data_IF_481321021488
#
_entry.id   IF_481321021488
#
_cell.length_a   1.000
_cell.length_b   1.000
_cell.length_c   1.000
_cell.angle_alpha   90.00
_cell.angle_beta   90.00
_cell.angle_gamma   90.00
#
_symmetry.space_group_name_H-M   'P 1'
#
loop_
_entity.id
_entity.type
_entity.pdbx_description
1 polymer ?
#
# COMPACT_ATOMS: atom_id res chain seq x y z
N UNK A 1 12.11 31.40 -5.60
CA UNK A 1 11.63 30.38 -5.38
C UNK A 1 11.84 30.29 -4.15
N UNK A 2 11.01 29.80 -3.11
CA UNK A 2 11.32 29.98 -1.54
C UNK A 2 12.40 28.41 -1.50
N UNK A 3 13.19 28.83 -0.79
CA UNK A 3 14.29 27.48 -0.28
C UNK A 3 13.38 26.88 0.41
N UNK A 4 13.01 25.90 0.90
CA UNK A 4 12.48 24.43 1.36
C UNK A 4 13.68 23.80 1.86
N UNK A 5 14.03 23.22 3.18
CA UNK A 5 14.68 22.49 3.59
C UNK A 5 13.69 21.73 4.27
N UNK A 6 14.83 20.50 4.93
CA UNK A 6 14.48 19.20 5.71
C UNK A 6 14.16 19.82 6.98
N UNK A 7 14.28 21.29 7.69
CA UNK A 7 13.62 21.85 9.24
C UNK A 7 12.70 22.51 8.59
N UNK A 8 11.73 22.24 7.22
CA UNK A 8 10.34 22.84 7.51
C UNK A 8 9.41 22.02 7.30
N UNK A 9 9.68 20.69 7.53
CA UNK A 9 8.95 19.48 7.67
C UNK A 9 8.58 19.63 8.82
N UNK A 10 7.71 19.07 8.92
CA UNK A 10 6.53 19.32 10.60
C UNK A 10 6.90 18.16 11.04
N UNK A 11 7.13 18.06 12.89
CA UNK A 11 7.28 16.74 13.01
C UNK A 11 6.15 15.76 12.60
N UNK A 12 6.27 14.97 12.11
CA UNK A 12 5.26 13.65 11.84
C UNK A 12 5.19 12.62 13.06
N UNK A 13 5.74 12.97 14.11
CA UNK A 13 5.34 12.27 15.72
C UNK A 13 4.16 12.22 15.97
N UNK A 14 3.54 11.20 15.90
CA UNK A 14 2.38 10.85 16.05
C UNK A 14 0.93 10.95 15.22
N UNK A 15 1.44 11.59 14.19
CA UNK A 15 0.37 11.60 12.94
C UNK A 15 0.71 10.52 11.31
N UNK A 16 1.70 9.71 11.66
CA UNK A 16 2.52 9.20 10.68
C UNK A 16 3.36 7.86 11.41
N UNK A 17 3.37 6.58 10.71
CA UNK A 17 4.36 5.66 10.94
C UNK A 17 5.62 6.54 10.62
N UNK A 18 6.44 6.21 11.40
CA UNK A 18 7.78 6.30 10.83
C UNK A 18 8.04 5.48 9.62
N UNK A 19 9.08 5.97 8.89
CA UNK A 19 9.05 5.05 7.23
C UNK A 19 9.87 3.66 7.67
N UNK A 20 10.18 3.38 8.77
CA UNK A 20 10.62 1.69 9.28
C UNK A 20 9.59 0.65 9.44
N UNK A 21 8.19 1.72 10.65
CA UNK A 21 6.51 1.05 10.52
C UNK A 21 6.01 1.08 9.78
N UNK A 22 5.92 2.16 8.33
CA UNK A 22 5.46 2.03 7.61
C UNK A 22 5.68 0.73 6.11
N UNK A 23 7.03 0.50 6.10
CA UNK A 23 7.28 -0.71 5.25
C UNK A 23 7.49 -1.87 6.10
N UNK A 24 7.03 -1.81 7.21
CA UNK A 24 6.60 -3.32 7.76
C UNK A 24 5.43 -4.37 7.02
N UNK A 25 3.99 -3.65 6.56
CA UNK A 25 3.52 -4.66 5.81
C UNK A 25 3.94 -5.21 4.35
N UNK A 26 4.88 -4.13 3.57
CA UNK A 26 5.46 -4.29 2.62
C UNK A 26 6.65 -5.61 2.54
N UNK A 27 7.33 -5.16 3.66
CA UNK A 27 8.06 -6.40 3.90
C UNK A 27 7.46 -7.98 4.05
N UNK A 28 6.70 -7.44 4.98
CA UNK A 28 5.68 -8.95 5.34
C UNK A 28 5.27 -9.54 3.54
N UNK A 29 4.23 -8.89 3.05
CA UNK A 29 3.95 -9.32 1.43
C UNK A 29 5.26 -9.99 0.75
N UNK A 30 6.72 -9.23 0.54
CA UNK A 30 6.85 -9.71 0.13
C UNK A 30 8.44 -11.16 0.53
N UNK A 31 8.28 -11.09 2.23
CA UNK A 31 9.60 -12.19 2.42
C UNK A 31 8.87 -12.89 3.37
N UNK A 32 7.48 -12.85 3.91
CA UNK A 32 7.10 -13.83 4.73
C UNK A 32 6.88 -14.72 4.33
N UNK A 33 6.88 -16.33 4.80
CA UNK A 33 6.61 -17.76 4.26
C UNK A 33 5.16 -17.82 4.35
N UNK A 34 4.06 -16.71 5.46
CA UNK A 34 3.22 -16.88 5.46
C UNK A 34 2.52 -16.33 4.36
N UNK A 35 3.12 -15.60 3.36
CA UNK A 35 2.41 -15.02 2.43
C UNK A 35 1.92 -15.50 1.35
N UNK A 36 0.96 -15.17 1.51
CA UNK A 36 0.03 -15.37 0.26
C UNK A 36 -0.22 -14.39 -0.99
N UNK A 37 -0.08 -15.03 -2.23
CA UNK A 37 -0.28 -14.51 -3.59
C UNK A 37 -1.41 -13.76 -3.79
N UNK A 38 -1.65 -12.54 -3.86
CA UNK A 38 -3.18 -12.23 -4.34
C UNK A 38 -3.97 -11.55 -2.86
N UNK A 39 -2.93 -12.14 -1.78
CA UNK A 39 -3.79 -11.28 -0.42
C UNK A 39 -3.15 -9.77 -0.44
N UNK A 40 -4.04 -8.67 0.63
CA UNK A 40 -3.96 -7.65 1.16
C UNK A 40 -3.07 -7.38 2.68
N UNK A 41 -2.05 -7.06 2.55
CA UNK A 41 -1.41 -7.03 3.84
C UNK A 41 -1.59 -5.69 4.57
N UNK A 42 -1.67 -4.95 5.97
CA UNK A 42 -1.79 -3.75 6.18
C UNK A 42 -1.20 -4.06 7.90
N UNK A 43 -1.61 -2.84 8.64
CA UNK A 43 -1.61 -3.21 10.16
C UNK A 43 -2.67 -3.80 10.73
N UNK A 44 -2.31 -4.40 11.56
CA UNK A 44 -3.59 -4.91 12.50
C UNK A 44 -4.63 -4.39 13.48
N UNK A 45 -4.02 -3.26 13.74
CA UNK A 45 -4.62 -1.88 14.80
C UNK A 45 -5.92 -1.02 13.91
N UNK A 46 -6.09 -0.17 14.95
CA UNK A 46 -7.24 0.56 14.26
C UNK A 46 -7.26 0.80 12.74
N UNK A 47 -8.27 0.36 12.13
CA UNK A 47 -8.78 0.86 10.82
C UNK A 47 -7.33 0.59 10.31
N UNK A 48 -7.14 -0.50 10.17
CA UNK A 48 -5.52 -1.11 8.93
C UNK A 48 -4.69 0.46 9.61
N UNK A 49 -4.64 1.26 10.80
CA UNK A 49 -3.65 2.29 10.56
C UNK A 49 -2.17 2.16 11.53
N UNK A 50 -2.12 1.24 12.42
CA UNK A 50 -1.34 0.91 13.45
C UNK A 50 -0.79 -0.36 13.65
N UNK A 51 -0.18 -0.90 14.04
CA UNK A 51 0.13 -2.04 14.25
C UNK A 51 1.20 -2.99 13.50
N UNK A 52 1.31 -4.31 13.85
CA UNK A 52 1.94 -5.40 13.17
C UNK A 52 1.10 -5.43 11.71
N UNK A 53 2.09 -6.16 10.73
CA UNK A 53 1.44 -6.82 9.60
C UNK A 53 0.45 -8.03 9.46
N UNK A 54 -0.69 -7.91 9.30
CA UNK A 54 -1.21 -8.79 9.00
C UNK A 54 -2.21 -8.83 7.58
N UNK A 55 -3.08 -9.76 7.48
CA UNK A 55 -4.16 -9.88 6.59
C UNK A 55 -4.81 -8.38 6.72
N UNK A 56 -5.21 -8.01 6.23
CA UNK A 56 -6.01 -6.13 5.62
C UNK A 56 -7.36 -6.95 5.14
N UNK A 57 -8.29 -5.71 5.25
CA UNK A 57 -9.61 -6.11 4.42
C UNK A 57 -9.22 -5.35 3.13
N UNK A 58 -9.21 -6.37 2.03
CA UNK A 58 -9.91 -5.67 0.43
C UNK A 58 -11.25 -4.55 0.80
N UNK A 59 -10.79 -3.59 0.08
CA UNK A 59 -12.10 -2.54 -0.35
C UNK A 59 -13.18 -3.12 -1.26
N UNK A 60 -14.51 -3.34 -0.97
CA UNK A 60 -15.67 -4.19 -1.53
C UNK A 60 -15.04 -3.65 -3.25
N UNK A 61 -15.00 -2.41 -3.39
CA UNK A 61 -14.72 -1.97 -4.97
C UNK A 61 -13.16 -2.38 -5.80
N UNK A 62 -11.94 -3.12 -4.97
CA UNK A 62 -11.30 -3.94 -5.38
C UNK A 62 -11.75 -5.22 -5.84
N UNK A 63 -12.69 -5.56 -5.27
CA UNK A 63 -13.01 -6.95 -5.55
C UNK A 63 -13.82 -7.19 -6.80
N UNK A 64 -14.30 -6.36 -7.64
CA UNK A 64 -14.94 -6.06 -9.03
C UNK A 64 -14.22 -6.74 -9.95
N UNK A 65 -14.21 -7.65 -10.27
CA UNK A 65 -13.08 -8.14 -11.38
C UNK A 65 -13.43 -8.01 -13.01
N UNK A 66 -14.93 -6.95 -12.82
CA UNK A 66 -14.84 -6.46 -14.41
C UNK A 66 -14.18 -5.26 -14.63
N UNK A 67 -14.63 -4.37 -13.51
CA UNK A 67 -13.50 -3.17 -13.60
C UNK A 67 -12.03 -3.30 -13.39
N UNK A 68 -11.85 -4.68 -12.28
CA UNK A 68 -10.06 -5.13 -12.66
C UNK A 68 -10.06 -5.11 -14.46
N UNK A 69 -10.53 -5.77 -14.63
CA UNK A 69 -10.58 -6.26 -16.90
C UNK A 69 -10.16 -5.55 -17.33
N UNK A 70 -11.54 -4.52 -16.75
CA UNK A 70 -11.12 -3.11 -17.89
C UNK A 70 -9.76 -2.53 -17.52
N UNK A 71 -9.53 -2.16 -16.18
CA UNK A 71 -8.33 -1.16 -15.92
C UNK A 71 -7.22 -1.92 -15.99
N UNK A 72 -7.26 -3.15 -16.61
CA UNK A 72 -5.85 -3.88 -16.69
C UNK A 72 -5.73 -3.75 -18.80
N UNK A 73 -6.48 -3.99 -18.99
CA UNK A 73 -6.79 -3.52 -20.56
C UNK A 73 -6.63 -2.49 -20.87
N UNK A 74 -7.15 -0.93 -20.07
CA UNK A 74 -6.93 0.18 -20.48
C UNK A 74 -5.59 0.32 -20.31
N UNK A 75 -4.85 0.11 -19.14
CA UNK A 75 -3.47 0.62 -18.58
C UNK A 75 -2.32 -0.21 -19.79
N UNK A 76 -2.46 -2.10 -20.22
CA UNK A 76 -1.97 -2.79 -21.15
C UNK A 76 -1.92 -1.44 -22.73
N UNK A 77 -3.15 -1.05 -23.06
CA UNK A 77 -3.60 -0.39 -24.34
C UNK A 77 -2.55 1.26 -23.77
N UNK A 78 -2.79 1.80 -22.50
CA UNK A 78 -2.00 2.89 -22.62
C UNK A 78 -0.72 3.05 -22.46
N UNK A 79 -0.28 2.05 -21.94
CA UNK A 79 1.72 2.02 -22.08
C UNK A 79 2.22 0.82 -23.15
N UNK A 80 1.16 0.34 -23.88
CA UNK A 80 1.56 -0.35 -24.98
C UNK A 80 2.36 -1.52 -24.93
N UNK A 81 2.17 -1.99 -23.26
CA UNK A 81 3.08 -3.47 -22.64
C UNK A 81 1.86 -4.89 -23.47
N UNK A 82 2.62 -5.56 -23.70
CA UNK A 82 1.69 -7.01 -23.53
C UNK A 82 1.82 -7.81 -23.05
N UNK A 83 1.00 -8.40 -22.51
CA UNK A 83 1.09 -9.83 -21.31
C UNK A 83 0.73 -11.32 -22.07
#
# INVERSE_FOLDING_TARGET
MAHWTASDIPSQRGRTAVAARGALPTLFAATAPQAEGGFYYGPDRLGETRGHPAAARIPIQALDRKDAQRLWDESARLTGVRF
#
